data_IF_463903195055
#
_entry.id   IF_463903195055
#
_cell.length_a   1.000
_cell.length_b   1.000
_cell.length_c   1.000
_cell.angle_alpha   90.00
_cell.angle_beta   90.00
_cell.angle_gamma   90.00
#
_symmetry.space_group_name_H-M   'P 1'
#
loop_
_entity.id
_entity.type
_entity.pdbx_description
1 polymer ?
#
# COMPACT_ATOMS: atom_id res chain seq x y z
N UNK A 1 -25.05 23.42 -4.06
CA UNK A 1 -24.10 22.13 -4.42
C UNK A 1 -24.10 22.21 -5.95
N UNK A 2 -23.07 21.56 -5.93
CA UNK A 2 -22.79 21.40 -7.33
C UNK A 2 -22.82 19.85 -7.74
N UNK A 3 -23.39 19.00 -8.92
CA UNK A 3 -23.98 18.01 -9.49
C UNK A 3 -22.83 17.61 -10.18
N UNK A 4 -22.77 16.34 -10.37
CA UNK A 4 -22.04 15.85 -11.41
C UNK A 4 -22.51 15.81 -12.83
N UNK A 5 -23.98 15.88 -13.15
CA UNK A 5 -24.29 16.99 -14.30
C UNK A 5 -23.89 18.31 -14.75
N UNK A 6 -23.93 19.00 -13.91
CA UNK A 6 -22.82 20.12 -14.00
C UNK A 6 -21.64 20.04 -14.38
N UNK A 7 -20.86 19.41 -14.03
CA UNK A 7 -19.23 18.98 -14.36
C UNK A 7 -19.25 18.10 -15.33
N UNK A 8 -19.94 17.71 -15.82
CA UNK A 8 -20.03 16.15 -17.14
C UNK A 8 -21.22 16.22 -17.71
N UNK A 9 -21.61 17.64 -18.49
CA UNK A 9 -22.99 17.33 -19.11
C UNK A 9 -23.25 16.23 -19.87
N UNK A 10 -22.19 16.14 -20.71
CA UNK A 10 -22.21 15.54 -21.75
C UNK A 10 -22.64 13.61 -21.34
N UNK A 11 -23.19 13.49 -21.12
CA UNK A 11 -23.86 11.35 -21.33
C UNK A 11 -22.46 10.79 -22.03
N UNK A 12 -22.33 10.86 -22.81
CA UNK A 12 -21.34 10.03 -23.65
C UNK A 12 -20.05 10.10 -23.39
N UNK A 13 -19.61 11.57 -22.73
CA UNK A 13 -17.91 11.85 -22.24
C UNK A 13 -18.31 11.07 -21.10
N UNK A 14 -19.36 11.17 -20.19
CA UNK A 14 -19.31 10.83 -18.80
C UNK A 14 -18.88 9.00 -18.89
N UNK A 15 -19.60 8.29 -19.65
CA UNK A 15 -19.15 6.83 -19.82
C UNK A 15 -18.09 6.23 -20.84
N UNK A 16 -17.30 7.59 -21.44
CA UNK A 16 -16.28 7.07 -21.74
C UNK A 16 -14.95 7.56 -21.08
N UNK A 17 -15.29 8.12 -19.86
CA UNK A 17 -14.45 8.33 -18.68
C UNK A 17 -14.32 6.65 -18.02
N UNK A 18 -12.96 6.06 -17.92
CA UNK A 18 -12.45 5.68 -16.66
C UNK A 18 -12.94 5.77 -15.43
N UNK A 19 -12.97 4.65 -14.56
CA UNK A 19 -12.94 4.76 -13.30
C UNK A 19 -11.72 5.96 -12.12
N UNK A 20 -10.34 5.51 -12.61
CA UNK A 20 -9.74 6.55 -12.44
C UNK A 20 -9.59 8.03 -13.13
N UNK A 21 -10.25 8.08 -14.53
CA UNK A 21 -10.34 9.76 -15.10
C UNK A 21 -11.83 10.36 -14.03
N UNK A 22 -12.93 9.55 -13.90
CA UNK A 22 -14.23 10.15 -13.18
C UNK A 22 -14.21 10.07 -11.85
N UNK A 23 -12.86 9.63 -11.38
CA UNK A 23 -12.05 9.95 -9.57
C UNK A 23 -12.05 11.09 -9.11
N UNK A 24 -11.40 11.92 -10.00
CA UNK A 24 -11.31 13.51 -9.27
C UNK A 24 -12.19 13.93 -9.28
N UNK A 25 -13.61 14.14 -10.06
CA UNK A 25 -14.98 15.26 -10.49
C UNK A 25 -15.59 14.11 -9.05
N UNK A 26 -15.38 13.12 -8.86
CA UNK A 26 -16.19 12.65 -7.92
C UNK A 26 -15.63 12.94 -6.17
N UNK A 27 -14.26 13.22 -6.28
CA UNK A 27 -13.55 13.72 -5.06
C UNK A 27 -14.31 15.22 -4.64
N UNK A 28 -14.03 15.55 -6.35
CA UNK A 28 -14.39 17.27 -5.81
C UNK A 28 -16.34 17.32 -5.28
N UNK A 29 -17.24 16.80 -5.71
CA UNK A 29 -18.58 16.61 -5.31
C UNK A 29 -18.13 15.80 -3.66
N UNK A 30 -17.40 15.20 -3.20
CA UNK A 30 -17.13 14.41 -1.54
C UNK A 30 -17.01 15.49 -1.03
N UNK A 31 -15.92 16.63 -1.46
CA UNK A 31 -15.52 17.65 -0.80
C UNK A 31 -16.40 18.89 -0.57
N UNK A 32 -17.13 18.92 -1.32
CA UNK A 32 -18.52 19.56 -1.24
C UNK A 32 -19.71 19.44 -0.30
N UNK A 33 -19.34 18.23 -0.05
CA UNK A 33 -20.84 17.70 0.38
C UNK A 33 -20.30 17.02 2.52
N UNK A 34 -19.50 17.30 2.56
CA UNK A 34 -18.93 16.82 3.95
C UNK A 34 -19.40 17.29 4.97
N UNK A 35 -19.66 16.45 5.58
CA UNK A 35 -20.31 16.74 7.25
C UNK A 35 -19.71 16.66 7.84
N UNK A 36 -19.54 16.96 9.39
CA UNK A 36 -19.15 16.26 10.45
C UNK A 36 -18.85 15.22 10.98
N UNK A 37 -20.01 14.17 9.91
CA UNK A 37 -20.05 12.89 10.33
C UNK A 37 -18.76 12.53 8.74
N UNK A 38 -19.14 12.98 8.31
CA UNK A 38 -18.31 12.86 6.69
C UNK A 38 -19.67 12.71 5.42
N UNK A 39 -19.51 12.00 4.21
CA UNK A 39 -20.78 11.70 3.25
C UNK A 39 -20.81 10.65 3.31
N UNK A 40 -22.49 10.52 2.28
CA UNK A 40 -22.36 9.31 1.81
C UNK A 40 -22.49 9.11 0.36
N UNK A 41 -22.17 8.61 -0.31
CA UNK A 41 -21.80 8.45 -2.17
C UNK A 41 -23.13 8.41 -2.51
N UNK A 42 -23.92 7.56 -2.25
CA UNK A 42 -25.16 8.04 -2.56
C UNK A 42 -25.91 9.05 -2.19
N UNK A 43 -25.95 10.14 -1.53
CA UNK A 43 -26.46 10.94 -1.09
C UNK A 43 -25.45 12.37 -2.48
N UNK A 44 -24.30 11.93 -2.61
CA UNK A 44 -24.02 12.88 -3.71
C UNK A 44 -23.68 12.72 -5.24
N UNK A 45 -24.47 11.15 -5.32
CA UNK A 45 -24.39 11.16 -6.93
C UNK A 45 -25.62 9.77 -6.68
N UNK A 46 -26.55 10.53 -5.79
CA UNK A 46 -28.19 9.46 -6.11
C UNK A 46 -29.04 10.00 -6.83
N UNK A 47 -29.87 9.54 -7.33
CA UNK A 47 -31.30 9.37 -8.09
C UNK A 47 -31.64 10.99 -8.71
N UNK A 48 -32.00 11.75 -7.59
CA UNK A 48 -31.94 13.15 -7.76
C UNK A 48 -31.07 14.19 -8.45
N UNK A 49 -29.70 13.83 -7.82
CA UNK A 49 -28.66 14.67 -8.55
C UNK A 49 -28.20 13.70 -9.67
N UNK A 50 -28.61 12.87 -10.10
CA UNK A 50 -27.92 12.38 -11.56
C UNK A 50 -29.34 13.05 -12.41
N UNK A 51 -30.14 12.87 -12.00
CA UNK A 51 -31.79 13.21 -13.15
C UNK A 51 -32.24 14.26 -12.89
N UNK A 52 -31.69 14.64 -11.69
CA UNK A 52 -32.63 16.26 -12.09
C UNK A 52 -33.75 15.79 -10.77
N UNK A 53 -33.83 16.69 -9.89
CA UNK A 53 -34.88 16.89 -8.72
C UNK A 53 -35.38 17.96 -7.62
N UNK A 54 -36.65 18.37 -6.83
CA UNK A 54 -36.76 19.30 -7.01
C UNK A 54 -35.73 20.04 -5.75
N UNK A 55 -35.29 21.55 -5.69
CA UNK A 55 -34.53 22.18 -5.42
C UNK A 55 -32.87 22.18 -5.95
N UNK A 56 -32.59 21.43 -6.85
CA UNK A 56 -31.35 21.12 -7.80
C UNK A 56 -31.18 22.11 -8.54
N UNK A 57 -29.90 22.41 -9.11
CA UNK A 57 -29.84 22.94 -10.64
C UNK A 57 -30.76 22.17 -11.66
N UNK A 58 -31.34 23.15 -12.51
CA UNK A 58 -32.11 22.53 -14.05
C UNK A 58 -30.90 21.41 -14.25
N UNK A 59 -31.38 20.46 -15.18
CA UNK A 59 -30.66 19.42 -15.60
C UNK A 59 -29.94 17.98 -15.40
N UNK A 60 -30.23 17.33 -16.03
CA UNK A 60 -29.96 15.66 -15.46
C UNK A 60 -29.46 15.11 -16.45
N UNK A 61 -28.83 13.47 -16.56
CA UNK A 61 -28.74 12.67 -17.55
C UNK A 61 -29.87 12.20 -18.06
N UNK A 62 -29.75 11.72 -19.22
CA UNK A 62 -30.88 10.70 -19.85
C UNK A 62 -31.81 9.44 -19.32
N UNK A 63 -32.81 9.34 -18.34
CA UNK A 63 -33.01 7.77 -17.35
C UNK A 63 -33.06 6.80 -18.19
N UNK A 64 -33.32 6.86 -20.03
CA UNK A 64 -32.64 5.46 -20.64
C UNK A 64 -31.49 5.25 -20.32
N UNK A 65 -30.31 5.78 -20.09
CA UNK A 65 -28.69 5.12 -19.81
C UNK A 65 -28.79 4.61 -18.17
N UNK A 66 -29.87 5.07 -17.44
CA UNK A 66 -29.77 4.93 -16.08
C UNK A 66 -28.49 3.90 -15.75
N UNK A 67 -28.62 2.76 -16.10
CA UNK A 67 -27.75 1.39 -15.23
C UNK A 67 -26.32 1.95 -15.99
N UNK A 68 -26.02 2.17 -17.19
CA UNK A 68 -25.04 2.53 -17.34
C UNK A 68 -24.11 3.86 -17.03
N UNK A 69 -25.08 4.74 -16.48
CA UNK A 69 -24.65 5.72 -15.94
C UNK A 69 -24.46 5.47 -13.92
N UNK A 70 -24.91 4.47 -13.43
CA UNK A 70 -25.22 4.73 -12.50
C UNK A 70 -23.88 3.45 -11.73
N UNK A 71 -23.65 2.31 -13.19
CA UNK A 71 -22.75 1.77 -13.05
C UNK A 71 -21.38 2.53 -13.10
N UNK A 72 -21.16 3.40 -14.15
CA UNK A 72 -20.04 4.28 -14.22
C UNK A 72 -19.24 5.07 -13.08
N UNK A 73 -20.46 5.37 -12.45
CA UNK A 73 -20.32 6.31 -11.01
C UNK A 73 -20.03 5.31 -10.19
N UNK A 74 -20.47 4.18 -9.70
CA UNK A 74 -20.13 3.24 -8.54
C UNK A 74 -18.78 2.68 -8.99
N UNK A 75 -18.43 2.37 -10.20
CA UNK A 75 -16.96 2.16 -10.01
C UNK A 75 -16.13 3.18 -10.00
N UNK A 76 -16.48 4.69 -10.73
CA UNK A 76 -15.94 5.11 -9.88
C UNK A 76 -15.34 5.67 -8.03
N UNK A 77 -16.45 5.92 -7.84
CA UNK A 77 -16.54 5.71 -6.06
C UNK A 77 -15.89 4.30 -5.69
N UNK A 78 -15.98 3.09 -6.43
CA UNK A 78 -14.90 2.31 -5.84
C UNK A 78 -13.52 1.93 -6.08
N UNK A 79 -12.94 2.83 -7.00
CA UNK A 79 -12.07 3.00 -7.32
C UNK A 79 -11.50 4.44 -6.49
N UNK A 80 -11.96 5.26 -6.07
CA UNK A 80 -11.78 6.34 -4.72
C UNK A 80 -11.32 5.59 -3.38
N UNK A 81 -11.98 4.29 -2.87
CA UNK A 81 -12.29 3.20 -1.82
C UNK A 81 -10.97 2.42 -1.97
N UNK A 82 -10.56 1.70 -3.17
CA UNK A 82 -9.58 0.84 -3.52
C UNK A 82 -8.35 1.17 -3.30
N UNK A 83 -8.08 2.94 -3.80
CA UNK A 83 -6.72 3.70 -3.47
C UNK A 83 -6.75 4.34 -2.53
N UNK A 84 -7.85 4.09 -1.07
CA UNK A 84 -7.56 5.17 0.06
C UNK A 84 -7.88 6.37 -0.23
N UNK A 85 -8.55 6.75 -0.84
CA UNK A 85 -8.82 8.21 -1.12
C UNK A 85 -10.02 8.19 -0.27
N UNK A 86 -11.06 7.98 -0.03
CA UNK A 86 -11.99 7.50 0.81
C UNK A 86 -12.03 6.00 1.75
N UNK A 87 -12.35 6.83 2.73
CA UNK A 87 -12.39 5.66 3.90
C UNK A 87 -13.87 5.38 4.33
N UNK A 88 -13.88 3.99 4.77
CA UNK A 88 -15.34 4.09 6.05
C UNK A 88 -15.18 4.69 7.10
N UNK A 89 -16.47 5.64 7.61
CA UNK A 89 -15.96 6.70 8.86
C UNK A 89 -15.80 5.58 10.04
N UNK A 90 -15.24 5.72 10.95
CA UNK A 90 -15.09 4.76 12.26
C UNK A 90 -16.99 4.58 12.78
N UNK A 91 -17.11 3.43 13.72
CA UNK A 91 -18.11 2.94 13.97
C UNK A 91 -19.05 2.46 12.90
N UNK A 92 -20.18 2.90 14.06
CA UNK A 92 -21.62 2.46 13.38
C UNK A 92 -22.14 2.97 11.88
N UNK A 93 -21.75 4.40 12.31
CA UNK A 93 -21.62 5.62 10.56
C UNK A 93 -21.09 4.66 9.39
N UNK A 94 -19.76 4.05 9.53
CA UNK A 94 -19.20 3.56 7.98
C UNK A 94 -20.01 2.40 8.04
N UNK A 95 -20.52 1.71 8.77
CA UNK A 95 -21.61 0.21 8.38
C UNK A 95 -22.62 0.24 7.75
N UNK A 96 -23.07 1.61 7.40
CA UNK A 96 -24.32 2.30 7.66
C UNK A 96 -23.75 3.38 5.38
N UNK A 97 -22.10 3.23 5.37
CA UNK A 97 -22.35 3.63 3.90
C UNK A 97 -21.73 4.99 4.12
N UNK A 98 -20.94 5.64 5.42
CA UNK A 98 -21.00 6.73 5.42
C UNK A 98 -19.85 6.70 5.34
N UNK A 99 -18.72 7.85 4.43
CA UNK A 99 -17.33 7.83 3.44
C UNK A 99 -16.90 9.00 4.50
N UNK A 100 -15.31 8.97 4.99
CA UNK A 100 -14.88 10.77 5.49
C UNK A 100 -13.51 10.09 3.84
N UNK A 101 -12.83 11.45 3.69
CA UNK A 101 -11.46 11.69 3.16
C UNK A 101 -10.36 10.99 4.10
N UNK A 102 -9.50 10.66 3.12
CA UNK A 102 -8.01 10.54 3.89
C UNK A 102 -7.50 11.48 3.72
N UNK A 103 -6.78 11.15 4.80
CA UNK A 103 -5.38 12.07 4.84
C UNK A 103 -4.28 12.43 3.77
N UNK A 104 -4.37 11.52 2.40
CA UNK A 104 -3.71 11.50 1.26
C UNK A 104 -4.95 12.19 0.35
N UNK A 105 -5.79 12.43 0.46
CA UNK A 105 -7.16 12.90 -0.10
C UNK A 105 -7.17 14.58 -0.23
N UNK A 106 -7.18 14.56 1.14
CA UNK A 106 -7.03 15.92 1.73
C UNK A 106 -5.49 16.81 1.09
N UNK A 107 -4.42 16.11 0.41
CA UNK A 107 -3.50 16.92 0.14
C UNK A 107 -3.55 16.81 -1.58
N UNK A 108 -4.26 16.13 -2.09
CA UNK A 108 -5.01 16.18 -3.44
C UNK A 108 -5.57 17.39 -3.87
N UNK A 109 -5.45 18.13 -3.85
CA UNK A 109 -6.29 19.42 -3.80
C UNK A 109 -6.06 20.14 -5.54
N UNK A 110 -5.14 19.91 -5.86
CA UNK A 110 -5.08 20.26 -7.27
C UNK A 110 -5.04 19.03 -8.44
N UNK A 111 -5.59 19.19 -9.15
CA UNK A 111 -5.73 18.66 -10.66
C UNK A 111 -4.40 17.27 -11.05
N UNK A 112 -3.45 18.46 -11.19
CA UNK A 112 -1.66 18.07 -11.12
C UNK A 112 -1.78 16.96 -10.38
N UNK A 113 -1.65 17.24 -8.94
CA UNK A 113 -1.72 16.06 -7.81
C UNK A 113 -2.48 15.02 -7.93
N UNK A 114 -3.43 14.76 -8.33
CA UNK A 114 -4.71 13.61 -8.55
C UNK A 114 -3.88 13.41 -9.81
N UNK A 115 -3.19 13.42 -10.91
CA UNK A 115 -2.52 13.11 -11.99
C UNK A 115 -1.56 12.32 -11.55
N UNK A 116 -0.90 12.80 -10.89
CA UNK A 116 0.75 12.13 -10.48
C UNK A 116 0.46 11.37 -9.29
N UNK A 117 -1.14 10.96 -8.57
CA UNK A 117 -1.20 9.75 -8.13
C UNK A 117 -2.14 9.09 -8.45
N UNK A 118 -2.55 9.38 -9.50
CA UNK A 118 -3.83 8.52 -10.08
C UNK A 118 -2.41 7.41 -11.46
N UNK A 119 -1.36 8.08 -11.71
CA UNK A 119 -0.01 7.39 -12.68
C UNK A 119 0.78 6.31 -11.40
N UNK A 120 0.68 6.88 -10.25
CA UNK A 120 1.75 6.04 -8.74
C UNK A 120 0.93 5.00 -8.62
N UNK A 121 -0.20 5.36 -8.70
CA UNK A 121 -1.17 4.31 -7.93
C UNK A 121 -1.20 3.21 -9.24
N UNK A 122 -1.54 3.56 -10.25
CA UNK A 122 -1.36 2.66 -11.60
C UNK A 122 -0.23 1.26 -11.67
N UNK A 123 1.06 1.59 -10.76
CA UNK A 123 2.19 1.02 -10.79
C UNK A 123 2.26 -0.03 -9.83
N UNK A 124 2.31 -0.92 -10.82
CA UNK A 124 1.78 -2.12 -9.83
C UNK A 124 2.65 -2.90 -8.92
N UNK A 125 2.22 -2.76 -7.69
CA UNK A 125 3.18 -3.53 -6.25
C UNK A 125 3.70 -4.84 -7.11
N UNK A 126 3.24 -5.62 -7.80
CA UNK A 126 3.44 -7.22 -7.79
C UNK A 126 5.12 -6.84 -8.70
N UNK A 127 5.07 -5.64 -9.66
CA UNK A 127 6.82 -5.51 -9.90
C UNK A 127 7.76 -5.27 -9.20
N UNK A 128 7.31 -4.75 -8.38
CA UNK A 128 8.34 -4.35 -6.76
C UNK A 128 9.10 -5.29 -6.19
N UNK A 129 10.55 -5.22 -6.08
CA UNK A 129 11.12 -6.52 -5.01
C UNK A 129 10.19 -5.83 -3.36
N UNK A 130 10.23 -6.78 -3.06
CA UNK A 130 9.61 -6.92 -1.91
C UNK A 130 10.11 -5.97 -0.48
N UNK A 131 11.25 -6.18 -0.70
CA UNK A 131 12.11 -4.94 0.26
C UNK A 131 12.07 -3.73 0.00
N UNK A 132 11.72 -3.24 -1.27
CA UNK A 132 11.19 -2.02 -2.07
C UNK A 132 10.22 -1.34 -2.03
N UNK A 133 9.49 -2.45 -1.75
CA UNK A 133 8.00 -1.88 -2.07
C UNK A 133 6.87 -1.28 -1.67
N UNK A 134 7.09 -1.26 -0.38
CA UNK A 134 6.33 -0.33 0.17
C UNK A 134 6.73 1.14 0.69
N UNK A 135 8.33 1.18 0.65
CA UNK A 135 8.85 2.29 0.93
C UNK A 135 8.82 3.39 -0.82
N UNK A 136 8.99 2.73 -1.66
CA UNK A 136 9.30 3.06 -2.89
C UNK A 136 7.60 3.37 -3.24
N UNK A 137 6.61 2.73 -2.95
CA UNK A 137 5.31 3.07 -3.83
C UNK A 137 4.98 4.26 -2.64
N UNK A 138 5.14 4.51 -1.62
CA UNK A 138 4.54 5.76 -0.71
C UNK A 138 5.44 6.70 -1.24
N UNK A 139 6.61 6.86 -1.30
CA UNK A 139 7.78 8.19 -1.69
C UNK A 139 6.53 8.36 -3.53
N UNK A 140 6.87 7.44 -4.83
CA UNK A 140 5.92 7.80 -5.48
C UNK A 140 4.12 8.64 -5.39
N UNK A 141 3.90 8.06 -4.44
CA UNK A 141 2.52 8.55 -4.37
C UNK A 141 2.45 9.63 -3.65
N UNK A 142 3.44 10.00 -3.09
CA UNK A 142 4.03 11.71 -2.72
C UNK A 142 4.51 12.99 -3.57
N UNK A 143 4.79 11.95 -4.91
CA UNK A 143 5.63 12.72 -5.52
C UNK A 143 7.27 12.88 -5.28
N UNK A 144 7.54 12.40 -4.63
CA UNK A 144 8.75 12.32 -4.06
C UNK A 144 9.75 11.06 -5.17
N UNK A 145 9.77 11.97 -6.01
CA UNK A 145 10.63 11.04 -7.00
C UNK A 145 11.93 10.56 -6.99
N UNK A 146 12.60 11.61 -6.58
CA UNK A 146 14.15 11.23 -6.25
C UNK A 146 14.50 10.70 -4.84
N UNK A 147 13.54 10.45 -4.17
CA UNK A 147 13.43 9.71 -3.20
C UNK A 147 13.41 8.29 -3.31
N UNK A 148 12.31 8.48 -4.30
CA UNK A 148 11.63 6.59 -4.56
C UNK A 148 12.86 6.18 -5.20
N UNK A 149 13.80 6.57 -5.86
CA UNK A 149 14.94 6.42 -7.11
C UNK A 149 15.80 5.93 -5.71
N UNK A 150 16.63 7.12 -5.21
CA UNK A 150 17.48 6.75 -3.57
C UNK A 150 17.41 5.71 -2.73
N UNK A 151 16.48 5.56 -2.53
CA UNK A 151 15.03 4.16 -1.63
C UNK A 151 15.84 3.07 -2.37
N UNK A 152 15.23 3.01 -3.66
CA UNK A 152 15.29 1.58 -4.57
C UNK A 152 16.78 1.02 -4.79
N UNK A 153 17.84 2.07 -5.21
CA UNK A 153 19.33 1.57 -5.35
C UNK A 153 19.62 1.61 -4.39
N UNK A 154 19.59 2.44 -2.92
CA UNK A 154 20.40 2.47 -1.72
C UNK A 154 19.98 0.76 -1.07
N UNK A 155 18.43 -0.13 -1.53
CA UNK A 155 18.19 -1.42 -1.19
C UNK A 155 19.40 -2.00 -1.61
N UNK A 156 19.60 -1.79 -3.35
CA UNK A 156 20.11 -2.66 -4.04
C UNK A 156 21.83 -2.73 -3.59
N UNK A 157 22.47 -1.37 -3.18
CA UNK A 157 23.74 -1.42 -2.53
C UNK A 157 23.79 -2.33 -1.49
N UNK A 158 22.98 -1.97 -0.18
CA UNK A 158 22.94 -3.17 0.68
C UNK A 158 22.76 -4.24 0.28
N UNK A 159 21.67 -4.53 -0.56
CA UNK A 159 21.49 -6.14 -1.17
C UNK A 159 22.81 -6.96 -1.46
N UNK A 160 23.59 -6.20 -2.31
CA UNK A 160 25.07 -6.81 -2.51
C UNK A 160 25.99 -6.82 -1.62
N UNK A 161 26.19 -6.04 -0.56
CA UNK A 161 26.95 -6.07 0.08
C UNK A 161 26.99 -7.45 1.08
N UNK A 162 25.30 -7.14 1.89
CA UNK A 162 25.00 -8.15 2.31
C UNK A 162 24.93 -9.99 1.80
N UNK A 163 25.12 -9.62 0.54
CA UNK A 163 25.18 -10.77 0.16
C UNK A 163 26.52 -11.59 -0.53
N UNK A 164 26.98 -10.41 -0.74
CA UNK A 164 28.64 -10.46 -1.03
C UNK A 164 29.40 -10.99 0.15
N UNK A 165 28.68 -10.67 1.51
CA UNK A 165 29.73 -10.84 2.46
C UNK A 165 30.89 -9.57 3.02
N UNK A 166 30.88 -8.38 2.33
CA UNK A 166 31.25 -7.32 2.72
C UNK A 166 31.14 -6.50 3.47
N UNK A 167 32.18 -5.28 4.09
CA UNK A 167 31.85 -4.42 5.60
C UNK A 167 31.33 -3.29 5.14
N UNK A 168 30.30 -2.48 6.03
CA UNK A 168 30.17 -1.15 6.07
C UNK A 168 30.58 -0.18 4.98
N UNK A 169 31.82 -0.20 5.37
CA UNK A 169 32.83 0.46 4.82
C UNK A 169 32.81 0.36 2.93
N UNK A 170 32.21 -0.78 2.02
CA UNK A 170 32.63 -1.28 0.93
C UNK A 170 31.12 -0.97 -0.08
N UNK A 171 31.14 0.37 -0.59
CA UNK A 171 30.21 1.12 -0.93
C UNK A 171 30.24 1.39 -2.39
N UNK A 172 29.34 1.55 -2.67
CA UNK A 172 28.90 2.52 -4.90
C UNK A 172 29.39 1.51 -5.51
N UNK A 173 30.35 2.24 -6.52
CA UNK A 173 30.71 1.32 -8.21
C UNK A 173 31.61 0.26 -7.27
N UNK A 174 32.69 1.01 -6.56
CA UNK A 174 33.67 -0.13 -6.17
C UNK A 174 33.23 -1.58 -5.77
N UNK A 175 32.22 -1.27 -4.79
CA UNK A 175 31.40 -2.10 -3.72
C UNK A 175 30.92 -3.50 -5.64
N UNK A 176 30.04 -2.73 -6.62
CA UNK A 176 29.44 -3.34 -7.16
C UNK A 176 30.34 -4.03 -7.83
N UNK A 177 31.83 -3.38 -8.74
CA UNK A 177 32.95 -4.18 -9.02
C UNK A 177 33.25 -5.44 -8.57
N UNK A 178 33.44 -4.65 -7.58
CA UNK A 178 34.25 -6.35 -6.17
C UNK A 178 33.66 -7.73 -6.01
N UNK A 179 31.87 -6.99 -6.09
CA UNK A 179 30.72 -8.31 -5.84
C UNK A 179 30.79 -8.57 -7.31
N UNK A 180 30.73 -8.54 -8.36
CA UNK A 180 30.63 -9.18 -9.77
C UNK A 180 31.84 -9.00 -10.34
N UNK A 181 33.01 -9.39 -9.60
CA UNK A 181 34.35 -9.05 -10.49
C UNK A 181 34.29 -10.59 -11.43
N UNK A 182 34.95 -10.92 -12.52
CA UNK A 182 34.52 -11.97 -13.49
C UNK A 182 34.92 -13.03 -12.74
N UNK A 183 36.36 -12.92 -12.09
CA UNK A 183 37.45 -13.83 -11.89
C UNK A 183 36.91 -14.17 -9.85
N UNK A 184 36.64 -13.40 -9.12
CA UNK A 184 37.10 -13.25 -7.95
C UNK A 184 36.02 -13.38 -7.45
N UNK A 185 34.60 -12.25 -8.19
CA UNK A 185 33.46 -11.82 -7.22
C UNK A 185 32.73 -12.68 -7.01
N UNK A 186 32.17 -12.71 -5.27
CA UNK A 186 31.11 -13.59 -4.64
C UNK A 186 29.79 -13.85 -5.46
N UNK A 187 29.33 -12.63 -6.19
CA UNK A 187 28.15 -12.88 -6.72
C UNK A 187 28.28 -13.52 -8.28
N UNK A 188 29.18 -13.35 -8.72
CA UNK A 188 30.13 -13.87 -10.16
C UNK A 188 29.43 -15.36 -9.93
N UNK A 189 28.77 -15.78 -10.99
CA UNK A 189 28.65 -17.29 -11.07
C UNK A 189 29.47 -17.85 -12.19
N UNK A 190 30.62 -18.30 -11.59
CA UNK A 190 31.48 -18.89 -12.67
C UNK A 190 31.08 -19.83 -13.52
N UNK A 191 29.99 -20.42 -14.08
CA UNK A 191 29.12 -21.40 -14.79
C UNK A 191 28.97 -20.40 -15.78
N UNK A 192 28.38 -19.50 -15.56
CA UNK A 192 28.27 -18.16 -16.77
C UNK A 192 29.23 -17.89 -17.43
N UNK A 193 29.11 -18.03 -18.84
CA UNK A 193 30.58 -17.41 -19.62
C UNK A 193 30.96 -16.21 -19.20
N UNK A 194 32.17 -15.90 -19.87
CA UNK A 194 33.39 -14.61 -18.94
C UNK A 194 32.46 -13.48 -19.71
N UNK A 195 32.18 -13.34 -20.92
CA UNK A 195 31.66 -11.87 -21.31
C UNK A 195 30.38 -11.61 -20.23
N UNK A 196 29.25 -12.40 -20.02
CA UNK A 196 28.28 -12.36 -19.46
C UNK A 196 28.74 -11.34 -17.89
N UNK A 197 29.49 -12.10 -17.09
CA UNK A 197 29.88 -11.99 -16.07
C UNK A 197 30.53 -10.33 -15.91
N UNK A 198 31.37 -10.01 -16.69
CA UNK A 198 31.64 -9.05 -17.61
C UNK A 198 30.88 -7.85 -17.43
N UNK A 199 30.09 -8.19 -18.41
CA UNK A 199 28.86 -7.60 -18.73
C UNK A 199 27.69 -7.31 -17.26
N UNK A 200 27.42 -8.48 -16.31
CA UNK A 200 26.86 -8.17 -15.40
C UNK A 200 27.76 -7.13 -14.18
N UNK A 201 28.60 -7.31 -14.43
CA UNK A 201 29.67 -6.34 -13.27
C UNK A 201 29.37 -5.27 -14.05
N UNK A 202 29.30 -4.61 -14.64
CA UNK A 202 29.16 -3.24 -15.51
C UNK A 202 27.80 -2.71 -15.03
N UNK A 203 26.95 -3.61 -15.40
CA UNK A 203 25.36 -3.23 -15.36
C UNK A 203 25.24 -2.80 -13.89
N UNK A 204 25.84 -3.56 -12.94
CA UNK A 204 25.10 -3.42 -11.64
C UNK A 204 26.29 -1.69 -11.18
N UNK A 205 27.40 -1.59 -11.36
CA UNK A 205 28.53 -0.54 -11.48
C UNK A 205 28.23 0.44 -12.12
N UNK A 206 27.12 0.69 -13.14
CA UNK A 206 26.90 1.50 -14.10
C UNK A 206 25.31 1.78 -13.62
N UNK A 207 24.46 1.28 -13.32
CA UNK A 207 23.11 1.64 -11.88
C UNK A 207 23.24 2.33 -10.89
N UNK A 208 24.61 1.81 -10.19
CA UNK A 208 24.68 2.94 -8.90
C UNK A 208 25.51 3.76 -8.84
N UNK A 209 26.22 3.45 -9.99
CA UNK A 209 27.00 5.15 -10.71
C UNK A 209 25.87 6.31 -11.58
N UNK A 210 25.17 5.94 -11.90
CA UNK A 210 24.06 6.84 -12.72
C UNK A 210 22.85 7.06 -11.78
N UNK A 211 22.22 6.23 -10.85
CA UNK A 211 21.20 6.54 -9.94
C UNK A 211 21.08 6.56 -8.53
N UNK A 212 21.91 5.90 -7.96
CA UNK A 212 22.40 6.26 -6.87
C UNK A 212 23.65 7.03 -6.38
N UNK A 213 24.40 7.45 -6.84
CA UNK A 213 25.53 8.21 -6.20
C UNK A 213 25.32 9.88 -6.50
N UNK A 214 24.15 10.44 -7.69
CA UNK A 214 24.03 11.35 -7.58
C UNK A 214 23.16 12.01 -6.47
N UNK A 215 22.37 10.99 -6.48
CA UNK A 215 21.05 11.73 -5.13
C UNK A 215 21.96 11.90 -3.89
N UNK A 216 23.18 11.00 -3.94
CA UNK A 216 24.01 11.16 -2.53
C UNK A 216 24.57 12.40 -2.32
N UNK A 217 25.36 13.01 -3.60
CA UNK A 217 26.47 13.99 -3.68
C UNK A 217 25.65 15.28 -4.11
N UNK A 218 24.31 15.93 -4.56
CA UNK A 218 23.90 16.72 -5.16
C UNK A 218 22.73 16.30 -5.60
N UNK A 219 21.80 17.72 -5.04
CA UNK A 219 20.33 17.67 -5.65
C UNK A 219 19.81 16.97 -7.20
N UNK A 220 18.86 16.07 -7.01
CA UNK A 220 18.88 15.58 -8.68
C UNK A 220 17.46 15.74 -8.29
N UNK A 221 16.59 16.29 -9.78
CA UNK A 221 15.36 16.76 -9.77
C UNK A 221 14.93 15.97 -10.94
N UNK A 222 14.11 14.84 -10.51
CA UNK A 222 13.19 13.96 -11.27
C UNK A 222 11.59 14.49 -11.61
N UNK A 223 11.65 14.99 -12.80
CA UNK A 223 10.13 15.45 -13.08
C UNK A 223 9.05 14.98 -13.34
N UNK A 224 9.37 13.66 -14.08
CA UNK A 224 8.55 12.91 -14.66
C UNK A 224 8.30 11.50 -13.82
N UNK A 225 7.29 10.96 -13.32
CA UNK A 225 7.18 10.15 -12.52
C UNK A 225 7.19 8.91 -13.42
N UNK A 226 7.07 8.84 -14.59
CA UNK A 226 7.66 7.60 -15.44
C UNK A 226 8.75 7.36 -15.56
N UNK A 227 9.65 8.14 -15.59
CA UNK A 227 11.15 8.16 -15.56
C UNK A 227 11.46 7.46 -14.04
N UNK A 228 11.07 7.57 -13.21
CA UNK A 228 11.57 7.85 -11.68
C UNK A 228 10.64 5.88 -11.79
N UNK A 229 9.30 5.49 -12.05
CA UNK A 229 9.05 3.92 -12.16
C UNK A 229 10.05 3.14 -12.78
N UNK A 230 10.73 3.87 -13.83
CA UNK A 230 11.09 2.95 -15.47
C UNK A 230 12.57 2.59 -14.18
N UNK A 231 13.40 3.82 -13.92
CA UNK A 231 14.49 3.34 -12.67
C UNK A 231 14.17 2.12 -11.85
N UNK A 232 13.25 2.39 -10.65
CA UNK A 232 13.08 1.89 -9.83
C UNK A 232 11.97 0.58 -10.36
N UNK A 233 11.96 0.08 -11.39
CA UNK A 233 12.22 -1.21 -11.93
C UNK A 233 13.56 -1.99 -11.96
N UNK A 234 14.19 -1.35 -12.76
CA UNK A 234 15.30 -1.64 -13.27
C UNK A 234 15.90 -2.04 -11.82
N UNK A 235 16.08 -1.16 -10.37
CA UNK A 235 16.21 -1.56 -9.11
C UNK A 235 16.30 -2.54 -8.74
N UNK A 236 14.21 -2.78 -8.74
CA UNK A 236 13.53 -4.11 -7.97
C UNK A 236 14.49 -5.13 -9.16
N UNK A 237 14.79 -5.36 -10.22
CA UNK A 237 15.53 -6.38 -11.42
C UNK A 237 16.60 -6.55 -10.72
N UNK A 238 17.53 -5.90 -10.34
CA UNK A 238 19.02 -6.29 -9.56
C UNK A 238 18.75 -6.63 -8.09
N UNK A 239 17.81 -6.15 -7.89
CA UNK A 239 17.51 -7.08 -6.34
C UNK A 239 17.36 -8.37 -6.71
N UNK A 240 16.44 -8.98 -7.84
CA UNK A 240 15.66 -10.20 -7.65
C UNK A 240 17.29 -11.40 -8.49
N UNK A 241 18.43 -10.27 -9.00
CA UNK A 241 19.50 -10.93 -9.54
C UNK A 241 20.43 -11.03 -8.27
N UNK A 242 20.25 -10.40 -7.71
CA UNK A 242 21.07 -10.59 -5.74
C UNK A 242 20.41 -11.61 -4.99
N UNK A 243 19.25 -11.76 -5.07
CA UNK A 243 18.81 -12.76 -4.22
C UNK A 243 18.99 -13.96 -5.35
N UNK A 244 18.77 -14.04 -6.45
CA UNK A 244 19.38 -15.72 -7.36
C UNK A 244 20.58 -15.94 -7.15
N UNK A 245 21.40 -15.03 -6.53
CA UNK A 245 23.22 -15.11 -6.49
C UNK A 245 23.52 -14.87 -5.24
N UNK A 246 22.45 -14.93 -4.00
CA UNK A 246 23.46 -15.20 -3.01
C UNK A 246 23.59 -16.32 -2.48
N UNK A 247 24.23 -16.76 -1.89
CA UNK A 247 25.15 -18.12 -1.01
C UNK A 247 24.25 -18.93 -0.50
N UNK A 248 24.06 -20.05 -0.29
CA UNK A 248 23.29 -21.03 0.23
C UNK A 248 23.61 -20.71 1.69
N UNK A 249 22.79 -20.52 2.86
CA UNK A 249 23.21 -19.95 4.12
C UNK A 249 23.60 -18.88 4.87
N UNK A 250 23.14 -17.70 3.77
CA UNK A 250 22.81 -16.17 4.20
C UNK A 250 21.80 -15.52 4.05
N UNK A 251 21.10 -16.55 4.56
CA UNK A 251 19.33 -15.87 4.65
C UNK A 251 19.87 -14.61 5.89
N UNK A 252 19.63 -13.74 5.63
CA UNK A 252 19.20 -12.83 7.01
C UNK A 252 17.57 -12.57 6.40
N UNK A 253 16.77 -13.62 7.46
CA UNK A 253 15.77 -13.42 7.37
C UNK A 253 15.23 -11.58 7.75
N UNK A 254 14.18 -10.70 7.32
CA UNK A 254 13.37 -9.44 7.08
C UNK A 254 12.29 -10.12 8.19
N UNK A 255 13.18 -10.37 9.28
CA UNK A 255 11.93 -10.19 10.55
C UNK A 255 11.15 -8.99 10.66
N UNK A 256 9.75 -9.15 11.11
CA UNK A 256 9.63 -7.80 11.67
C UNK A 256 9.77 -7.77 12.82
N UNK A 257 10.40 -6.14 13.26
CA UNK A 257 10.59 -5.44 14.53
C UNK A 257 9.83 -6.14 15.89
N UNK A 258 10.36 -7.18 16.10
CA UNK A 258 10.06 -7.71 17.83
C UNK A 258 10.52 -6.64 18.98
N UNK A 259 9.53 -5.72 18.99
CA UNK A 259 10.10 -5.30 20.26
C UNK A 259 10.34 -6.20 21.40
N UNK A 260 11.45 -6.11 21.79
CA UNK A 260 12.30 -6.36 23.12
C UNK A 260 11.71 -6.79 24.26
N UNK A 261 10.63 -7.93 24.71
CA UNK A 261 10.29 -7.67 26.18
C UNK A 261 11.26 -8.90 26.63
N UNK A 262 11.90 -8.14 27.42
CA UNK A 262 13.14 -8.22 28.87
C UNK A 262 12.31 -9.53 29.43
N UNK A 263 12.78 -11.09 28.81
CA UNK A 263 12.36 -11.83 29.66
C UNK A 263 13.58 -12.16 31.15
N UNK A 264 13.55 -12.15 31.71
CA UNK A 264 14.08 -12.41 33.42
C UNK A 264 14.99 -13.86 33.17
N UNK A 265 16.30 -14.33 33.10
CA UNK A 265 16.87 -15.36 33.24
C UNK A 265 16.45 -15.77 34.61
N UNK A 266 15.46 -16.71 34.77
CA UNK A 266 15.59 -17.25 35.92
C UNK A 266 16.45 -19.26 35.45
N UNK A 267 17.18 -19.31 36.56
CA UNK A 267 18.28 -20.44 36.87
C UNK A 267 17.25 -22.03 36.17
N UNK A 268 18.15 -22.50 35.52
CA UNK A 268 18.29 -24.16 35.51
C UNK A 268 18.76 -25.21 36.67
N UNK A 269 17.94 -25.58 37.16
CA UNK A 269 18.49 -26.51 38.42
C UNK A 269 17.83 -28.02 37.49
N UNK A 270 18.75 -28.76 37.07
CA UNK A 270 18.93 -30.16 36.89
C UNK A 270 17.66 -30.87 37.75
N UNK A 271 17.37 -32.37 37.34
CA UNK A 271 16.46 -33.23 38.13
C UNK A 271 17.37 -34.38 38.67
N UNK A 272 17.01 -34.80 39.63
CA UNK A 272 17.54 -35.93 40.58
C UNK A 272 16.46 -36.51 41.40
N UNK A 273 15.88 -37.89 41.45
CA UNK A 273 15.56 -38.88 42.19
C UNK A 273 14.29 -39.02 43.07
N UNK A 274 13.01 -39.19 42.63
CA UNK A 274 13.00 -40.29 43.39
C UNK A 274 11.53 -40.22 44.81
N UNK A 275 10.45 -40.92 44.41
CA UNK A 275 10.23 -42.06 44.73
C UNK A 275 9.27 -41.73 46.38
N UNK A 276 7.91 -42.18 45.94
CA UNK A 276 6.85 -42.84 47.06
C UNK A 276 6.35 -41.77 48.27
N UNK A 277 4.98 -41.87 48.17
CA UNK A 277 3.91 -42.58 49.05
C UNK A 277 2.57 -41.78 48.83
N UNK A 278 1.51 -42.69 48.20
CA UNK A 278 -0.05 -42.77 48.81
C UNK A 278 -0.29 -41.58 49.94
N UNK A 279 -1.81 -41.50 49.72
CA UNK A 279 -2.96 -41.69 50.28
C UNK A 279 -3.79 -39.91 50.15
N UNK A 280 -5.16 -40.32 50.23
CA UNK A 280 -5.77 -39.48 50.50
C UNK A 280 -6.81 -38.75 49.46
N UNK A 281 -8.40 -39.31 49.90
CA UNK A 281 -9.25 -39.17 49.20
C UNK A 281 -10.03 -37.93 49.67
N UNK A 282 -10.84 -37.21 48.40
CA UNK A 282 -11.97 -36.31 48.79
C UNK A 282 -12.22 -35.03 49.42
N UNK A 283 -13.31 -34.62 49.41
CA UNK A 283 -14.49 -34.90 48.63
C UNK A 283 -15.19 -33.53 47.59
N UNK A 284 -15.48 -33.73 46.96
CA UNK A 284 -16.79 -32.61 46.40
C UNK A 284 -17.20 -31.38 47.03
N UNK A 285 -17.19 -30.63 46.18
CA UNK A 285 -17.96 -29.25 46.07
C UNK A 285 -18.78 -28.52 45.04
N UNK A 286 -19.89 -28.96 44.64
CA UNK A 286 -21.07 -28.28 43.68
C UNK A 286 -20.45 -27.01 43.27
N UNK A 287 -21.18 -26.94 41.71
CA UNK A 287 -21.43 -25.75 40.63
C UNK A 287 -23.28 -25.01 41.45
N UNK A 288 -22.93 -23.98 41.01
CA UNK A 288 -24.47 -23.33 41.42
C UNK A 288 -25.08 -23.54 39.89
N UNK A 289 -25.93 -23.81 39.45
CA UNK A 289 -26.63 -23.28 38.21
C UNK A 289 -27.38 -21.92 38.55
N UNK A 290 -27.16 -21.05 37.17
CA UNK A 290 -28.23 -19.83 37.11
C UNK A 290 -29.11 -20.45 36.24
N UNK A 291 -30.14 -20.08 36.95
CA UNK A 291 -31.63 -20.01 36.06
C UNK A 291 -31.60 -19.07 35.09
N UNK A 292 -32.14 -19.41 33.97
CA UNK A 292 -33.18 -18.20 33.24
C UNK A 292 -34.30 -17.89 33.81
N UNK A 293 -34.55 -16.71 34.17
CA UNK A 293 -36.22 -16.47 34.04
C UNK A 293 -36.91 -16.10 32.65
N UNK A 294 -37.81 -16.66 32.01
CA UNK A 294 -38.76 -15.89 31.13
C UNK A 294 -39.68 -14.85 31.54
N UNK A 295 -39.00 -13.41 31.78
CA UNK A 295 -40.02 -12.37 31.34
C UNK A 295 -40.80 -12.06 30.73
N UNK A 296 -41.97 -11.98 29.99
CA UNK A 296 -42.74 -11.51 29.03
C UNK A 296 -42.80 -10.53 29.31
N UNK A 297 -42.52 -9.78 28.27
CA UNK A 297 -43.32 -8.22 28.32
C UNK A 297 -44.01 -8.02 27.12
N UNK A 298 -45.12 -7.58 27.54
CA UNK A 298 -46.85 -6.85 27.32
C UNK A 298 -46.54 -5.84 25.82
N UNK A 299 -46.21 -5.61 24.66
CA UNK A 299 -46.39 -4.53 24.04
C UNK A 299 -47.75 -3.69 23.83
N UNK A 300 -48.21 -2.61 24.06
CA UNK A 300 -49.42 -2.08 23.78
C UNK A 300 -49.25 -1.95 22.26
N UNK A 301 -50.72 -1.96 21.14
CA UNK A 301 -50.78 -1.57 19.94
C UNK A 301 -51.31 -0.24 20.12
N UNK A 302 -50.14 0.98 18.87
CA UNK A 302 -50.83 1.91 18.38
C UNK A 302 -52.33 2.17 17.64
N UNK A 303 -53.21 2.88 18.56
CA UNK A 303 -54.66 3.52 17.75
C UNK A 303 -54.51 4.25 17.07
N UNK A 304 -54.51 4.24 15.79
CA UNK A 304 -55.06 5.29 14.18
C UNK A 304 -53.88 5.96 13.67
#
# INVERSE_FOLDING_TARGET
>A
MLTLYQLIPDVDLLLALGPADLAPTLLTLARGSLQSAGFVPGAVTGDERLYGGIGLPPGGYPRQRQAEIELAVAEGWHWLEINELILPTPGYNGRNGWRVLSRQAATLAADEDFARFKEAAAFPKSLLHPTIADKVRLALARGDLDDAVFIAFKAVEVAVRDAGGFGPTDVGVALMRKAFDKTSGPLSKKTDPEPEREALAHLFAGAIGSYKNPHSHRTVSISEPREAQEMVLLASHLLRIVDARRPAGRYISAGPHRRGTKRSAAARLSPRNRALSAGGAGPYLSRPRLRFGTGAIDRPRPKW
#
